data_IF_140743716506
#
_entry.id   IF_140743716506
#
_cell.length_a   1.000
_cell.length_b   1.000
_cell.length_c   1.000
_cell.angle_alpha   90.00
_cell.angle_beta   90.00
_cell.angle_gamma   90.00
#
_symmetry.space_group_name_H-M   'P 1'
#
loop_
_entity.id
_entity.type
_entity.pdbx_description
1 polymer ?
#
# COMPACT_ATOMS: atom_id res chain seq x y z
N UNK A 1 6.93 -3.33 -0.80
CA UNK A 1 7.55 -4.25 0.26
C UNK A 1 5.94 -4.80 0.83
N UNK A 2 6.20 -5.52 2.37
CA UNK A 2 4.92 -6.00 3.04
C UNK A 2 5.56 -6.47 4.14
N UNK A 3 4.74 -6.37 4.97
CA UNK A 3 5.08 -7.10 6.42
C UNK A 3 4.33 -8.06 6.68
N UNK A 4 4.88 -9.56 7.25
CA UNK A 4 4.39 -10.95 7.43
C UNK A 4 4.94 -11.03 8.65
N UNK A 5 3.85 -12.34 8.79
CA UNK A 5 4.62 -13.37 10.32
C UNK A 5 3.97 -15.01 9.69
N UNK A 6 5.06 -15.34 10.17
CA UNK A 6 4.96 -16.90 10.28
C UNK A 6 4.20 -17.62 11.32
N UNK A 7 3.03 -18.20 10.98
CA UNK A 7 2.46 -18.62 12.05
C UNK A 7 2.62 -20.66 12.58
N UNK A 8 2.53 -21.10 13.07
CA UNK A 8 3.04 -22.27 13.28
C UNK A 8 2.66 -23.39 11.72
N UNK A 9 3.53 -24.36 12.15
CA UNK A 9 3.53 -25.03 10.98
C UNK A 9 3.98 -24.32 9.15
N UNK A 10 4.92 -23.11 9.34
CA UNK A 10 5.36 -22.25 8.13
C UNK A 10 4.47 -21.80 7.42
N UNK A 11 3.14 -21.31 8.25
CA UNK A 11 1.90 -20.45 7.39
C UNK A 11 2.51 -19.44 7.24
N UNK A 12 2.26 -18.65 6.24
CA UNK A 12 2.93 -16.67 6.00
C UNK A 12 1.27 -16.27 6.36
N UNK A 13 1.22 -15.25 7.02
CA UNK A 13 0.18 -14.23 6.80
C UNK A 13 0.98 -13.29 6.51
N UNK A 14 0.39 -12.29 5.27
CA UNK A 14 0.70 -10.78 5.19
C UNK A 14 -0.08 -9.96 5.87
N UNK A 15 0.53 -8.73 6.43
CA UNK A 15 -0.41 -8.04 7.39
C UNK A 15 -0.46 -6.63 6.36
N UNK A 16 0.17 -6.19 5.92
CA UNK A 16 0.19 -4.71 4.83
C UNK A 16 0.86 -4.99 3.89
N UNK A 17 0.58 -4.25 3.01
CA UNK A 17 1.83 -4.37 1.67
C UNK A 17 1.95 -2.53 2.19
N UNK A 18 3.22 -2.15 1.42
CA UNK A 18 3.57 -0.94 1.49
C UNK A 18 4.60 -0.28 0.51
N UNK A 19 4.39 0.92 -0.19
CA UNK A 19 4.15 1.26 -1.20
C UNK A 19 5.70 2.63 -1.50
N UNK A 20 5.88 2.81 -2.59
CA UNK A 20 7.04 3.96 -2.13
C UNK A 20 6.48 5.11 -1.17
N UNK A 21 7.12 5.75 -0.39
CA UNK A 21 7.16 6.73 0.02
C UNK A 21 6.41 6.42 1.74
N UNK A 22 6.26 5.19 2.24
CA UNK A 22 5.48 4.73 3.13
C UNK A 22 6.52 3.77 4.11
N UNK A 23 6.69 4.19 5.62
CA UNK A 23 7.15 3.56 6.43
C UNK A 23 7.42 2.42 6.92
N UNK A 24 7.71 1.18 6.43
CA UNK A 24 7.51 -0.36 6.56
C UNK A 24 8.05 -0.70 7.59
N UNK A 25 8.82 0.18 8.69
CA UNK A 25 9.12 -0.36 10.06
C UNK A 25 9.43 0.50 11.08
N UNK A 26 8.18 1.89 10.64
CA UNK A 26 8.03 3.18 11.64
C UNK A 26 8.06 2.41 13.23
N UNK A 27 7.23 1.26 13.95
CA UNK A 27 7.13 1.13 15.16
C UNK A 27 8.35 0.81 15.51
N UNK A 28 9.33 0.36 14.85
CA UNK A 28 11.14 0.20 15.56
C UNK A 28 12.13 1.31 16.09
N UNK A 29 11.22 2.64 16.10
CA UNK A 29 11.68 3.73 16.32
C UNK A 29 11.47 3.73 17.97
N UNK A 30 10.41 2.98 18.04
CA UNK A 30 9.88 3.18 19.99
C UNK A 30 9.94 1.96 20.31
N UNK A 31 9.77 0.48 19.64
CA UNK A 31 9.66 -0.77 20.12
C UNK A 31 11.02 -1.39 20.13
N UNK A 32 11.50 -2.30 21.09
CA UNK A 32 12.61 -2.80 20.95
C UNK A 32 12.66 -4.33 20.05
N UNK A 33 11.35 -4.50 19.89
CA UNK A 33 11.35 -5.66 19.16
C UNK A 33 9.96 -5.67 18.39
N UNK A 34 10.09 -6.07 17.16
CA UNK A 34 9.01 -6.10 16.02
C UNK A 34 8.36 -7.37 15.93
N UNK A 35 7.19 -7.47 15.87
CA UNK A 35 6.50 -8.47 15.84
C UNK A 35 6.08 -8.97 14.91
N UNK A 36 6.46 -8.23 13.90
CA UNK A 36 6.60 -8.54 12.16
C UNK A 36 7.71 -8.94 11.34
N UNK A 37 7.87 -9.41 10.08
CA UNK A 37 8.87 -9.39 9.18
C UNK A 37 8.45 -8.16 8.25
N UNK A 38 9.74 -8.16 7.82
CA UNK A 38 9.34 -6.69 6.58
C UNK A 38 10.02 -7.78 5.58
N UNK A 39 9.42 -7.61 4.27
CA UNK A 39 9.78 -8.83 2.99
C UNK A 39 9.58 -7.60 1.38
N UNK A 40 10.22 -7.91 0.32
CA UNK A 40 10.40 -7.40 -0.58
C UNK A 40 9.46 -8.65 -1.68
N UNK A 41 8.63 -7.73 -2.49
CA UNK A 41 7.91 -8.40 -3.81
C UNK A 41 8.72 -8.15 -4.65
N UNK A 42 9.36 -7.22 -5.28
CA UNK A 42 9.82 -6.73 -6.04
C UNK A 42 11.67 -5.65 -5.61
N UNK A 43 12.43 -5.80 -6.21
CA UNK A 43 13.64 -4.81 -6.34
C UNK A 43 13.71 -3.89 -5.89
N UNK A 44 13.10 -3.41 -5.01
CA UNK A 44 13.32 -1.99 -4.07
C UNK A 44 14.50 -1.24 -3.27
N UNK A 45 14.44 0.57 -3.57
CA UNK A 45 15.75 0.46 -3.17
C UNK A 45 14.54 1.30 -1.96
N UNK A 46 15.27 1.13 -0.34
CA UNK A 46 15.27 1.96 0.86
C UNK A 46 16.41 2.28 0.70
N UNK A 47 15.45 3.70 2.15
CA UNK A 47 16.49 4.84 2.60
C UNK A 47 16.14 4.33 4.10
N UNK A 48 17.25 4.09 5.00
CA UNK A 48 17.63 3.37 6.14
C UNK A 48 17.58 5.18 6.69
N UNK A 49 17.01 5.26 7.75
CA UNK A 49 17.01 6.92 8.33
C UNK A 49 17.36 6.35 10.09
N UNK A 50 18.44 6.86 10.65
CA UNK A 50 18.85 6.51 11.83
C UNK A 50 17.98 6.88 12.95
N UNK A 51 17.31 5.78 13.41
CA UNK A 51 16.39 6.45 14.86
C UNK A 51 16.69 7.44 15.53
N UNK A 52 17.71 7.79 16.03
CA UNK A 52 18.48 9.12 16.86
C UNK A 52 18.14 10.25 16.21
N UNK A 53 18.42 9.90 14.99
CA UNK A 53 18.08 11.79 13.97
C UNK A 53 16.58 11.82 13.64
N UNK A 54 15.77 10.09 13.47
CA UNK A 54 14.53 10.66 13.11
C UNK A 54 13.70 11.01 14.78
N UNK A 55 14.18 10.31 15.59
CA UNK A 55 13.85 11.46 17.06
C UNK A 55 14.45 12.86 16.98
N UNK A 56 15.53 13.53 17.12
CA UNK A 56 15.74 14.92 16.77
C UNK A 56 15.06 15.58 15.77
N UNK A 57 14.81 15.04 15.02
CA UNK A 57 13.83 15.80 13.55
C UNK A 57 12.22 16.01 14.87
N UNK A 58 11.46 14.86 14.87
CA UNK A 58 10.61 15.37 15.91
C UNK A 58 10.31 15.92 16.84
N UNK A 59 11.54 15.91 17.67
CA UNK A 59 11.72 16.78 18.95
C UNK A 59 11.96 18.38 18.30
N UNK A 60 12.36 18.10 17.30
CA UNK A 60 12.94 20.25 17.03
C UNK A 60 11.85 20.80 15.75
N UNK A 61 10.78 19.49 15.16
CA UNK A 61 9.96 19.80 13.90
C UNK A 61 8.38 19.36 14.40
N UNK A 62 7.79 20.19 15.26
CA UNK A 62 6.18 19.61 15.45
C UNK A 62 5.48 18.94 14.45
N UNK A 63 5.48 19.50 12.93
CA UNK A 63 5.21 18.88 12.46
C UNK A 63 5.48 17.45 11.68
N UNK A 64 6.74 17.25 12.18
CA UNK A 64 7.31 16.10 11.64
C UNK A 64 6.88 15.23 12.67
N UNK A 65 6.29 15.36 14.01
CA UNK A 65 6.15 14.54 15.01
C UNK A 65 4.38 14.07 14.89
N UNK A 66 3.77 15.29 14.20
CA UNK A 66 2.65 15.07 14.09
C UNK A 66 2.61 14.20 12.64
N UNK A 67 3.04 14.26 11.32
CA UNK A 67 2.87 12.95 10.11
C UNK A 67 3.29 12.16 10.85
N UNK A 68 4.36 11.18 11.66
CA UNK A 68 4.66 10.08 12.16
C UNK A 68 3.50 9.66 12.97
N UNK A 69 2.85 10.62 13.86
CA UNK A 69 1.90 9.80 14.48
C UNK A 69 0.84 9.69 13.60
N UNK A 70 0.58 10.76 12.36
CA UNK A 70 -0.73 9.95 11.56
C UNK A 70 -0.33 8.85 10.59
N UNK A 71 0.71 8.85 10.57
CA UNK A 71 1.09 7.76 9.61
C UNK A 71 0.65 6.63 10.43
N UNK A 72 1.40 6.27 12.17
CA UNK A 72 1.16 5.05 12.77
C UNK A 72 -0.32 5.22 13.02
N UNK A 73 -1.31 6.17 13.10
CA UNK A 73 -2.89 5.52 13.05
C UNK A 73 -3.78 5.57 11.67
N UNK A 74 -2.74 5.42 10.82
CA UNK A 74 -3.57 5.63 9.51
C UNK A 74 -2.88 4.06 9.03
N UNK A 75 -1.65 3.14 9.48
CA UNK A 75 -0.94 2.32 9.31
C UNK A 75 -2.47 1.48 10.22
N UNK A 76 -2.50 1.87 11.74
CA UNK A 76 -3.46 0.94 12.69
C UNK A 76 -4.60 1.19 11.98
N UNK A 77 -5.63 1.90 11.41
CA UNK A 77 -6.59 1.62 10.59
C UNK A 77 -6.87 1.16 9.59
N UNK A 78 -5.66 1.12 8.36
CA UNK A 78 -5.95 -0.46 7.64
C UNK A 78 -5.68 -1.09 8.20
N UNK A 79 -5.46 -2.22 9.40
CA UNK A 79 -4.84 -3.14 10.24
C UNK A 79 -6.49 -3.02 10.52
N UNK A 80 -7.04 -2.34 11.05
CA UNK A 80 -8.74 -2.52 11.49
C UNK A 80 -9.28 -3.03 10.52
N UNK A 81 -9.48 -2.35 9.44
CA UNK A 81 -10.23 -2.76 7.85
C UNK A 81 -10.21 -4.04 7.73
N UNK A 82 -8.50 -4.84 7.52
CA UNK A 82 -8.16 -5.82 6.95
C UNK A 82 -8.61 -7.00 7.87
N UNK A 83 -8.59 -6.43 9.37
CA UNK A 83 -9.09 -7.66 10.26
C UNK A 83 -10.71 -7.85 10.06
N UNK A 84 -11.40 -6.49 9.47
CA UNK A 84 -12.77 -6.48 9.16
C UNK A 84 -13.00 -7.70 7.75
N UNK A 85 -12.13 -7.38 7.02
CA UNK A 85 -12.10 -7.57 5.84
C UNK A 85 -11.91 -9.38 5.99
N UNK A 86 -11.09 -9.51 6.54
CA UNK A 86 -10.67 -11.16 6.86
C UNK A 86 -12.04 -12.15 7.81
N UNK A 87 -12.40 -11.26 8.37
CA UNK A 87 -13.33 -12.00 9.71
C UNK A 87 -15.06 -11.97 9.12
N UNK A 88 -15.14 -10.98 8.20
CA UNK A 88 -16.82 -10.59 7.56
C UNK A 88 -16.70 -10.71 6.21
N UNK A 89 -16.22 -10.47 5.52
CA UNK A 89 -16.34 -9.92 3.91
C UNK A 89 -16.25 -11.73 3.22
N UNK A 90 -16.87 -11.70 1.97
CA UNK A 90 -16.97 -13.03 1.40
C UNK A 90 -14.97 -12.80 0.60
N UNK A 91 -14.87 -13.80 -0.31
CA UNK A 91 -13.92 -13.94 -0.68
C UNK A 91 -13.67 -12.93 -1.80
N UNK A 92 -14.60 -12.83 -2.59
CA UNK A 92 -14.78 -12.15 -3.68
C UNK A 92 -14.83 -10.61 -2.77
N UNK A 93 -15.41 -9.68 -2.05
CA UNK A 93 -15.89 -8.44 -1.62
C UNK A 93 -13.51 -8.39 -1.06
N UNK A 94 -13.30 -9.19 -0.52
CA UNK A 94 -12.08 -9.13 -0.04
C UNK A 94 -11.28 -8.91 -0.73
N UNK A 95 -11.10 -9.61 -2.09
CA UNK A 95 -10.21 -9.41 -3.49
C UNK A 95 -10.55 -8.08 -4.11
N UNK A 96 -11.95 -7.50 -4.24
CA UNK A 96 -12.25 -6.73 -4.45
C UNK A 96 -11.70 -5.22 -3.69
N UNK A 97 -12.17 -5.07 -2.40
CA UNK A 97 -11.23 -4.28 -1.57
C UNK A 97 -10.16 -3.89 -1.36
N UNK A 98 -9.10 -5.05 -1.26
CA UNK A 98 -7.59 -4.82 -1.99
C UNK A 98 -7.16 -4.25 -2.89
N UNK A 99 -8.31 -4.52 -3.69
CA UNK A 99 -7.75 -3.88 -5.29
C UNK A 99 -8.15 -2.50 -5.19
N UNK A 100 -9.51 -2.35 -4.61
CA UNK A 100 -9.83 -0.89 -4.35
C UNK A 100 -8.64 -0.13 -3.60
N UNK A 101 -7.93 -0.93 -2.54
CA UNK A 101 -6.92 -0.04 -1.56
C UNK A 101 -6.01 0.28 -2.70
N UNK A 102 -5.20 -0.76 -3.18
CA UNK A 102 -4.70 -0.57 -3.92
C UNK A 102 -4.10 0.61 -4.98
N UNK A 103 -5.20 0.36 -5.66
CA UNK A 103 -5.64 1.82 -6.27
C UNK A 103 -5.70 2.96 -6.12
N UNK A 104 -6.01 2.86 -5.07
CA UNK A 104 -6.70 4.41 -3.90
C UNK A 104 -4.88 5.21 -3.47
N UNK A 105 -4.50 4.01 -2.94
CA UNK A 105 -3.10 4.61 -2.54
C UNK A 105 -2.03 4.40 -3.71
N UNK A 106 -2.03 4.19 -4.80
CA UNK A 106 -1.59 3.93 -5.88
C UNK A 106 -1.33 5.24 -6.95
N UNK A 107 -3.17 5.68 -6.52
CA UNK A 107 -3.04 6.50 -7.28
C UNK A 107 -2.71 8.33 -6.59
N UNK A 108 -2.56 8.03 -5.21
CA UNK A 108 -2.08 9.44 -4.40
C UNK A 108 -0.34 9.26 -4.63
N UNK A 109 -0.10 8.46 -5.26
CA UNK A 109 1.43 8.81 -5.54
C UNK A 109 2.22 8.53 -7.18
N UNK A 110 0.85 8.91 -7.61
CA UNK A 110 0.63 8.94 -9.07
C UNK A 110 1.10 7.65 -9.76
N UNK A 111 1.13 6.50 -9.56
CA UNK A 111 1.71 5.11 -10.11
C UNK A 111 0.10 4.15 -10.82
N UNK A 112 -0.95 5.20 -11.00
CA UNK A 112 -2.37 4.59 -11.72
C UNK A 112 -2.24 5.68 -12.72
N UNK A 113 -2.59 5.01 -13.93
CA UNK A 113 -3.18 5.79 -14.89
C UNK A 113 -4.37 4.59 -15.89
N UNK A 114 -5.18 5.99 -16.18
CA UNK A 114 -6.52 4.90 -16.45
C UNK A 114 -7.02 3.79 -16.13
N UNK A 115 -7.05 4.19 -14.72
CA UNK A 115 -7.41 2.81 -13.81
C UNK A 115 -6.92 1.90 -13.97
N UNK A 116 -5.52 2.12 -13.99
CA UNK A 116 -4.20 0.62 -14.69
C UNK A 116 -3.27 0.92 -13.53
N UNK A 117 -3.05 0.30 -12.98
CA UNK A 117 -1.33 -0.40 -11.98
C UNK A 117 -0.99 -1.42 -12.24
N UNK A 118 0.25 -1.56 -11.96
CA UNK A 118 1.31 -2.41 -11.76
C UNK A 118 0.97 -3.23 -9.72
N UNK A 119 0.75 -4.45 -10.50
CA UNK A 119 -0.01 -5.37 -9.41
C UNK A 119 1.33 -6.38 -9.33
N UNK A 120 2.56 -6.74 -8.40
CA UNK A 120 3.18 -7.34 -9.00
C UNK A 120 3.38 -8.80 -7.64
N UNK A 121 2.38 -8.58 -7.09
CA UNK A 121 1.95 -9.60 -6.14
C UNK A 121 1.36 -11.18 -6.84
N UNK A 122 1.89 -12.04 -6.64
CA UNK A 122 1.37 -13.60 -6.60
C UNK A 122 -0.14 -13.59 -6.38
N UNK A 123 -0.53 -14.85 -7.26
CA UNK A 123 -1.71 -15.50 -6.13
C UNK A 123 -1.36 -16.13 -4.32
N UNK A 124 -0.12 -16.22 -4.56
CA UNK A 124 0.31 -16.93 -3.27
C UNK A 124 0.10 -15.43 -1.97
N UNK A 125 0.91 -14.59 -2.48
CA UNK A 125 0.56 -13.75 -1.80
C UNK A 125 -0.49 -13.42 -1.38
N UNK A 126 -1.73 -12.60 -2.54
CA UNK A 126 -3.02 -12.59 -1.98
C UNK A 126 -3.25 -13.19 -1.59
N UNK A 127 -3.49 -14.83 -1.30
CA UNK A 127 -4.08 -15.89 -0.73
C UNK A 127 -3.48 -15.45 0.88
N UNK A 128 -2.42 -15.28 1.08
CA UNK A 128 -1.77 -14.65 2.35
C UNK A 128 -2.59 -13.87 2.99
N UNK A 129 -2.31 -12.38 1.81
CA UNK A 129 -2.93 -11.19 2.40
C UNK A 129 -4.31 -11.41 2.67
N UNK A 130 -5.48 -12.15 2.21
CA UNK A 130 -6.33 -12.20 2.12
C UNK A 130 -7.17 -13.44 3.32
N UNK A 131 -6.13 -14.64 3.53
CA UNK A 131 -6.96 -15.40 4.49
C UNK A 131 -7.44 -16.57 3.94
N UNK A 132 -6.85 -16.98 2.66
CA UNK A 132 -7.21 -17.87 1.46
C UNK A 132 -6.53 -18.85 1.22
N UNK A 133 -6.88 -19.35 0.42
CA UNK A 133 -5.73 -20.52 -0.60
C UNK A 133 -5.76 -19.60 -2.19
N UNK A 134 -4.47 -20.30 -2.44
CA UNK A 134 -4.34 -19.93 -4.04
C UNK A 134 -5.08 -20.11 -4.74
N UNK A 135 -5.98 -21.47 -4.69
CA UNK A 135 -6.87 -22.23 -5.58
C UNK A 135 -8.21 -21.59 -5.59
N UNK A 136 -8.25 -21.22 -4.12
CA UNK A 136 -9.84 -19.70 -3.95
C UNK A 136 -9.45 -18.25 -4.68
N UNK A 137 -8.29 -17.54 -4.36
CA UNK A 137 -8.12 -16.75 -4.95
C UNK A 137 -8.21 -16.86 -6.29
N UNK A 138 -7.49 -17.90 -7.20
CA UNK A 138 -7.63 -18.06 -8.94
C UNK A 138 -9.22 -17.86 -8.94
N UNK A 139 -10.07 -18.95 -8.65
CA UNK A 139 -11.56 -18.92 -9.01
C UNK A 139 -11.90 -17.86 -8.88
N UNK A 140 -11.75 -17.00 -7.58
CA UNK A 140 -12.81 -15.43 -7.22
C UNK A 140 -12.09 -14.15 -8.22
N UNK A 141 -10.78 -14.82 -8.85
CA UNK A 141 -10.35 -13.40 -9.81
C UNK A 141 -10.73 -13.70 -10.85
N UNK A 142 -11.22 -15.30 -11.47
CA UNK A 142 -11.92 -15.39 -12.33
C UNK A 142 -13.53 -14.88 -12.54
N UNK A 143 -14.22 -14.91 -11.25
CA UNK A 143 -15.50 -14.52 -11.14
C UNK A 143 -15.48 -13.05 -11.13
N UNK A 144 -14.08 -12.48 -10.89
CA UNK A 144 -14.55 -10.95 -10.75
C UNK A 144 -13.98 -10.11 -12.48
N UNK A 145 -13.25 -11.06 -12.93
CA UNK A 145 -12.88 -11.08 -14.66
C UNK A 145 -14.11 -10.97 -15.27
N UNK A 146 -14.89 -12.07 -15.26
CA UNK A 146 -16.07 -12.78 -15.63
C UNK A 146 -17.00 -11.68 -15.48
N UNK A 147 -17.49 -10.85 -14.60
CA UNK A 147 -18.22 -10.06 -13.88
C UNK A 147 -17.85 -8.52 -14.42
N UNK A 148 -16.57 -8.66 -15.77
CA UNK A 148 -16.04 -7.46 -16.35
C UNK A 148 -15.73 -6.08 -14.72
N UNK A 149 -15.20 -6.47 -14.10
CA UNK A 149 -14.80 -5.28 -13.03
C UNK A 149 -13.61 -4.95 -13.23
N UNK A 150 -12.79 -5.83 -13.53
CA UNK A 150 -10.99 -5.81 -13.77
C UNK A 150 -10.98 -6.89 -14.96
N UNK A 151 -9.57 -6.22 -15.35
CA UNK A 151 -8.93 -7.24 -16.08
C UNK A 151 -7.29 -7.33 -15.57
N UNK A 152 -6.98 -8.70 -15.95
CA UNK A 152 -5.50 -9.12 -15.04
C UNK A 152 -4.33 -9.42 -16.04
N UNK A 153 -3.37 -8.32 -16.36
CA UNK A 153 -2.43 -8.82 -17.82
C UNK A 153 -1.18 -9.40 -17.10
N UNK A 154 -0.85 -9.93 -17.05
CA UNK A 154 0.86 -10.26 -16.32
C UNK A 154 -0.02 -9.67 -15.03
N UNK A 155 1.16 -8.82 -15.10
CA UNK A 155 1.36 -8.35 -13.74
C UNK A 155 0.69 -6.84 -13.67
N UNK A 156 -0.25 -6.40 -14.71
CA UNK A 156 -0.94 -5.24 -14.39
C UNK A 156 -2.52 -5.39 -14.02
N UNK A 157 -2.94 -4.80 -13.08
CA UNK A 157 -4.27 -4.89 -13.12
C UNK A 157 -5.22 -3.35 -13.34
N UNK A 158 -6.08 -3.80 -14.23
CA UNK A 158 -6.85 -2.58 -14.77
C UNK A 158 -8.74 -2.84 -14.15
N UNK A 159 -8.87 -1.85 -13.35
CA UNK A 159 -10.08 -1.58 -13.02
C UNK A 159 -11.18 -1.76 -13.98
N UNK A 160 -11.79 -1.63 -14.66
CA UNK A 160 -12.97 -1.53 -15.81
C UNK A 160 -14.10 -0.94 -15.17
N UNK A 161 -14.51 -1.07 -13.97
CA UNK A 161 -15.54 -0.68 -13.16
C UNK A 161 -15.73 -0.46 -12.03
N UNK A 162 -15.01 0.70 -11.71
CA UNK A 162 -14.69 1.72 -10.51
C UNK A 162 -16.30 1.82 -9.88
N UNK A 163 -17.12 1.76 -10.40
CA UNK A 163 -18.03 2.14 -9.13
C UNK A 163 -19.12 1.01 -8.61
N UNK A 164 -19.13 0.04 -9.59
CA UNK A 164 -19.38 -1.24 -9.11
C UNK A 164 -17.99 -2.04 -8.24
N UNK A 165 -16.92 -1.62 -8.39
CA UNK A 165 -16.19 -2.08 -7.63
C UNK A 165 -16.21 -1.90 -6.03
N UNK A 166 -15.90 -0.69 -5.90
CA UNK A 166 -16.47 0.33 -4.87
C UNK A 166 -17.58 -0.40 -4.02
N UNK A 167 -18.63 -0.35 -4.79
CA UNK A 167 -20.50 -0.88 -4.01
C UNK A 167 -19.69 -2.51 -3.50
N UNK A 168 -19.25 -3.63 -4.44
CA UNK A 168 -18.99 -4.99 -4.01
C UNK A 168 -18.09 -5.02 -2.79
N UNK A 169 -16.86 -4.32 -2.81
CA UNK A 169 -15.89 -4.15 -1.73
C UNK A 169 -16.64 -3.40 -0.63
N UNK A 170 -17.59 -2.83 -0.61
CA UNK A 170 -17.71 -1.91 0.63
C UNK A 170 -17.14 -0.88 0.85
N UNK A 171 -15.67 -0.37 0.12
CA UNK A 171 -14.66 0.27 0.04
C UNK A 171 -15.30 2.12 0.26
N UNK A 172 -14.06 2.20 1.70
CA UNK A 172 -14.04 3.90 1.42
C UNK A 172 -13.15 4.16 1.74
N UNK A 173 -12.72 5.13 1.31
CA UNK A 173 -11.12 5.44 1.21
C UNK A 173 -10.69 6.37 2.32
N UNK A 174 -11.95 6.85 2.98
CA UNK A 174 -11.39 7.78 4.40
C UNK A 174 -10.83 7.10 5.24
N UNK A 175 -10.21 5.97 5.56
CA UNK A 175 -9.36 5.53 6.36
C UNK A 175 -7.99 5.47 6.20
N UNK A 176 -7.43 5.59 4.79
CA UNK A 176 -6.53 5.94 3.94
C UNK A 176 -5.65 6.91 4.40
N UNK A 177 -6.64 8.66 4.63
CA UNK A 177 -6.61 9.38 4.86
C UNK A 177 -5.33 10.17 3.23
N UNK A 178 -5.44 9.52 2.38
CA UNK A 178 -4.14 9.65 1.53
C UNK A 178 -4.77 11.51 0.78
N UNK A 179 -4.28 11.95 1.14
CA UNK A 179 -4.35 13.15 0.52
C UNK A 179 -3.93 13.06 -1.22
N UNK A 180 -4.23 13.68 -2.12
CA UNK A 180 -3.99 14.07 -3.71
C UNK A 180 -3.08 14.51 -3.05
N UNK A 181 -1.95 14.30 -3.49
CA UNK A 181 -0.69 15.43 -3.62
C UNK A 181 -0.88 15.67 -4.95
N UNK A 182 -1.08 17.17 -4.74
CA UNK A 182 -0.98 18.08 -5.67
C UNK A 182 0.16 18.10 -6.39
N UNK A 183 0.33 17.73 -7.57
CA UNK A 183 1.54 17.61 -8.54
C UNK A 183 2.06 19.12 -8.46
N UNK A 184 3.17 19.46 -7.75
CA UNK A 184 4.04 20.72 -7.99
C UNK A 184 3.85 20.92 -9.23
N UNK A 185 3.41 21.89 -10.11
CA UNK A 185 3.50 22.18 -11.33
C UNK A 185 4.90 23.01 -11.16
N UNK A 186 5.56 22.21 -12.31
CA UNK A 186 7.05 22.70 -12.03
C UNK A 186 6.84 24.50 -12.54
N UNK A 187 7.53 25.27 -11.47
CA UNK A 187 7.42 26.47 -11.78
C UNK A 187 9.00 26.36 -12.33
N UNK A 188 8.61 27.32 -13.89
CA UNK A 188 9.58 27.42 -15.32
C UNK A 188 9.66 28.91 -14.54
N UNK A 189 11.08 29.30 -13.45
CA UNK A 189 11.53 30.56 -13.39
C UNK A 189 11.36 31.25 -14.37
N UNK A 190 11.19 32.70 -15.13
CA UNK A 190 11.35 33.22 -16.08
C UNK A 190 12.77 33.51 -17.06
N UNK A 191 14.04 32.95 -16.05
CA UNK A 191 15.26 32.28 -16.48
C UNK A 191 16.04 31.21 -17.21
N UNK A 192 14.77 30.12 -17.17
CA UNK A 192 15.07 29.11 -17.95
C UNK A 192 15.86 28.07 -17.75
N UNK A 193 16.23 28.13 -16.29
CA UNK A 193 17.19 27.30 -15.62
C UNK A 193 16.72 26.12 -15.11
N UNK A 194 16.56 24.71 -15.47
CA UNK A 194 16.11 23.68 -14.76
C UNK A 194 16.79 23.21 -13.96
N UNK A 195 16.00 23.03 -12.36
CA UNK A 195 16.64 22.68 -11.32
C UNK A 195 16.83 21.21 -11.00
N UNK A 196 17.47 20.93 -12.14
CA UNK A 196 17.87 19.08 -12.29
C UNK A 196 19.04 19.33 -11.72
N UNK A 197 20.08 20.03 -11.17
CA UNK A 197 21.27 19.73 -10.96
C UNK A 197 21.97 19.41 -9.64
N UNK A 198 21.14 19.28 -8.82
CA UNK A 198 21.35 18.88 -7.52
C UNK A 198 21.19 17.63 -6.99
N UNK A 199 21.27 16.35 -7.76
CA UNK A 199 21.31 15.08 -7.75
C UNK A 199 22.71 14.46 -8.16
N UNK A 200 23.46 14.73 -7.90
CA UNK A 200 25.06 14.14 -8.00
C UNK A 200 25.93 14.93 -7.27
N UNK A 201 26.07 14.76 -5.88
CA UNK A 201 27.57 14.94 -5.17
C UNK A 201 26.66 14.46 -3.81
N UNK A 202 26.83 13.55 -3.16
CA UNK A 202 27.40 12.87 -1.88
C UNK A 202 27.34 11.33 -1.67
#
# INVERSE_FOLDING_TARGET
>A
VHRYMILSEGRRQILSFHMAGDFADLPSLYLPVLDFTVGTITPVTVVGIPHEALRRLADTCPNIALWLWKDALTDAAMARKWIASIGRRSAYQRLAHLFCEFHARLSAVGLVQDDRYKLPVTQVDLADATGMTSVHVNRTLKELRAAELIALRGQELTILDWGRLVKIAEFDSGYLQVQKVATPKPQIDETGVSASAYAQRV
#
